data_IF_085103313589
#
_entry.id   IF_085103313589
#
_cell.length_a   1.000
_cell.length_b   1.000
_cell.length_c   1.000
_cell.angle_alpha   90.00
_cell.angle_beta   90.00
_cell.angle_gamma   90.00
#
_symmetry.space_group_name_H-M   'P 1'
#
loop_
_entity.id
_entity.type
_entity.pdbx_description
1 polymer ?
#
# COMPACT_ATOMS: atom_id res chain seq x y z
N UNK A 1 7.70 50.20 -49.19
CA UNK A 1 6.64 49.40 -48.62
C UNK A 1 7.48 48.57 -47.64
N UNK A 2 7.65 48.52 -46.45
CA UNK A 2 8.28 47.26 -45.86
C UNK A 2 7.35 46.03 -45.85
N UNK A 3 7.99 45.38 -45.38
CA UNK A 3 8.46 44.46 -44.39
C UNK A 3 8.65 42.72 -44.46
N UNK A 4 9.72 42.62 -44.93
CA UNK A 4 10.11 40.77 -44.57
C UNK A 4 9.99 40.58 -42.96
N UNK A 5 9.84 39.64 -42.69
CA UNK A 5 10.51 38.29 -41.29
C UNK A 5 9.00 37.94 -40.95
N UNK A 6 8.67 37.19 -41.19
CA UNK A 6 7.64 35.93 -40.31
C UNK A 6 9.01 35.12 -39.70
N UNK A 7 8.53 35.62 -38.19
CA UNK A 7 9.37 35.27 -37.37
C UNK A 7 8.79 33.81 -36.51
N UNK A 8 9.12 32.85 -36.58
CA UNK A 8 8.65 31.51 -35.55
C UNK A 8 8.22 31.68 -34.19
N UNK A 9 6.66 30.90 -33.90
CA UNK A 9 6.22 30.93 -32.67
C UNK A 9 6.35 29.24 -32.21
N UNK A 10 7.47 28.37 -31.60
CA UNK A 10 7.24 26.65 -31.31
C UNK A 10 6.47 27.16 -30.68
N UNK A 11 5.57 26.16 -30.89
CA UNK A 11 5.07 24.98 -29.64
C UNK A 11 5.95 24.56 -28.59
N UNK A 12 6.17 25.20 -27.50
CA UNK A 12 6.55 24.38 -26.16
C UNK A 12 5.91 23.03 -25.91
N UNK A 13 6.43 22.04 -26.07
CA UNK A 13 5.97 20.98 -25.72
C UNK A 13 5.81 21.31 -24.01
N UNK A 14 4.31 21.05 -23.26
CA UNK A 14 3.73 20.89 -22.00
C UNK A 14 4.79 20.18 -21.59
N UNK A 15 5.81 20.08 -20.70
CA UNK A 15 6.38 18.80 -20.11
C UNK A 15 5.77 18.71 -18.60
N UNK A 16 4.49 17.67 -18.75
CA UNK A 16 4.30 17.38 -17.65
C UNK A 16 4.90 16.91 -16.55
N UNK A 17 5.06 17.66 -15.45
CA UNK A 17 5.92 17.19 -14.96
C UNK A 17 5.52 16.31 -13.96
N UNK A 18 6.34 14.91 -13.54
CA UNK A 18 6.06 14.05 -12.62
C UNK A 18 4.90 14.29 -11.57
N UNK A 19 4.77 15.34 -10.61
CA UNK A 19 4.04 15.88 -10.21
C UNK A 19 2.55 15.98 -9.98
N UNK A 20 2.09 16.27 -10.68
CA UNK A 20 0.44 16.00 -11.01
C UNK A 20 -0.63 14.93 -11.31
N UNK A 21 0.17 13.77 -11.11
CA UNK A 21 -1.12 12.17 -11.38
C UNK A 21 -1.22 11.76 -10.63
N UNK A 22 -2.38 11.94 -9.96
CA UNK A 22 -3.40 11.45 -8.95
C UNK A 22 -3.61 11.22 -7.99
N UNK A 23 -4.07 12.35 -7.23
CA UNK A 23 -4.82 12.21 -5.43
C UNK A 23 -6.26 11.99 -5.96
N UNK A 24 -6.23 10.47 -6.02
CA UNK A 24 -6.74 9.81 -5.17
C UNK A 24 -6.44 9.61 -3.63
N UNK A 25 -6.97 10.49 -2.95
CA UNK A 25 -6.69 10.76 -1.62
C UNK A 25 -7.27 9.32 -0.65
N UNK A 26 -6.76 8.54 -0.32
CA UNK A 26 -7.46 7.35 0.42
C UNK A 26 -8.28 7.57 1.92
N UNK A 27 -9.37 7.17 1.97
CA UNK A 27 -9.93 7.41 3.18
C UNK A 27 -9.14 7.42 4.97
N UNK A 28 -8.38 6.47 4.30
CA UNK A 28 -6.68 5.88 5.01
C UNK A 28 -5.82 7.02 5.26
N UNK A 29 -5.96 8.13 4.69
CA UNK A 29 -4.58 9.12 4.71
C UNK A 29 -4.50 9.99 6.19
N UNK A 30 -5.96 9.77 6.75
CA UNK A 30 -5.72 10.74 8.35
C UNK A 30 -5.18 9.59 9.24
N UNK A 31 -5.10 8.86 8.73
CA UNK A 31 -4.59 7.75 9.86
C UNK A 31 -2.94 7.91 9.44
N UNK A 32 -2.11 8.11 9.35
CA UNK A 32 -0.85 7.87 8.92
C UNK A 32 -0.35 9.43 8.50
N UNK A 33 1.04 9.56 9.73
CA UNK A 33 2.18 10.54 9.64
C UNK A 33 2.64 10.13 9.01
N UNK A 34 3.52 11.01 7.94
CA UNK A 34 5.09 11.41 7.41
C UNK A 34 6.18 11.68 8.18
N UNK A 35 7.35 10.82 8.52
CA UNK A 35 8.66 11.25 8.97
C UNK A 35 9.44 10.81 7.95
N UNK A 36 10.62 11.18 8.61
CA UNK A 36 12.01 10.63 7.87
C UNK A 36 12.33 9.15 7.57
N UNK A 37 11.65 8.43 8.52
CA UNK A 37 12.13 6.77 9.05
C UNK A 37 10.56 6.41 8.35
N UNK A 38 9.97 7.00 7.84
CA UNK A 38 8.79 6.39 6.50
C UNK A 38 7.30 6.57 7.04
N UNK A 39 6.50 6.31 6.96
CA UNK A 39 4.89 5.96 7.19
C UNK A 39 4.57 5.51 8.57
N UNK A 40 4.14 6.75 9.35
CA UNK A 40 3.68 5.98 10.83
C UNK A 40 1.96 5.92 10.90
N UNK A 41 1.49 4.87 11.51
CA UNK A 41 0.08 4.45 11.91
C UNK A 41 -0.22 5.66 13.04
N UNK A 42 -0.69 6.64 13.06
CA UNK A 42 -1.42 7.26 14.17
C UNK A 42 -2.11 6.73 15.59
N UNK A 43 -2.65 5.28 15.19
CA UNK A 43 -3.60 4.37 16.26
C UNK A 43 -2.92 3.73 16.90
N UNK A 44 -1.76 3.28 16.63
CA UNK A 44 -0.97 2.31 17.15
C UNK A 44 0.36 3.03 17.14
N UNK A 45 1.07 3.56 16.36
CA UNK A 45 2.36 3.73 16.25
C UNK A 45 3.47 3.34 15.61
N UNK A 46 3.14 2.31 14.85
CA UNK A 46 3.98 1.15 13.78
C UNK A 46 4.68 1.90 12.92
N UNK A 47 5.82 1.90 12.59
CA UNK A 47 6.48 2.64 11.16
C UNK A 47 6.31 2.04 9.84
N UNK A 48 6.39 2.14 8.97
CA UNK A 48 6.36 1.49 7.99
C UNK A 48 6.96 1.97 6.35
N UNK A 49 7.87 1.31 5.86
CA UNK A 49 8.96 2.15 4.93
C UNK A 49 8.03 2.47 3.84
N UNK A 50 6.91 2.06 3.87
CA UNK A 50 5.99 2.10 2.10
C UNK A 50 4.67 2.73 2.59
N UNK A 51 4.18 3.47 1.62
CA UNK A 51 2.87 3.89 1.82
C UNK A 51 1.91 2.47 1.69
N UNK A 52 2.19 1.65 0.51
CA UNK A 52 1.40 0.06 0.70
C UNK A 52 1.10 -0.57 1.48
N UNK A 53 2.34 -0.91 2.44
CA UNK A 53 2.38 -1.54 3.59
C UNK A 53 1.20 -0.73 5.35
N UNK A 54 1.50 0.22 5.29
CA UNK A 54 0.72 1.18 5.99
C UNK A 54 -0.64 0.93 5.88
N UNK A 55 -0.86 1.10 4.64
CA UNK A 55 -2.51 1.06 3.95
C UNK A 55 -3.08 -0.35 4.39
N UNK A 56 -2.26 -1.67 3.80
CA UNK A 56 -2.53 -2.78 4.10
C UNK A 56 -2.66 -3.31 5.71
N UNK A 57 -1.73 -2.32 6.76
CA UNK A 57 -1.81 -2.16 8.04
C UNK A 57 -3.47 -1.42 8.86
N UNK A 58 -3.67 -0.45 8.29
CA UNK A 58 -4.68 0.38 8.49
C UNK A 58 -6.07 -0.23 8.63
N UNK A 59 -6.00 -1.41 7.17
CA UNK A 59 -7.32 -1.94 6.73
C UNK A 59 -7.31 -3.49 7.50
N UNK A 60 -5.86 -4.21 7.96
CA UNK A 60 -6.46 -5.58 7.87
C UNK A 60 -5.80 -6.08 9.51
N UNK A 61 -5.24 -5.00 9.85
CA UNK A 61 -4.45 -5.39 11.17
C UNK A 61 -4.39 -4.41 12.28
N UNK A 62 -4.73 -3.17 12.18
CA UNK A 62 -4.50 -1.93 13.12
C UNK A 62 -6.15 -2.19 13.77
N UNK A 63 -6.04 -2.29 14.78
CA UNK A 63 -6.62 -2.71 15.97
C UNK A 63 -7.65 -3.84 15.70
N UNK A 64 -7.24 -4.90 14.96
CA UNK A 64 -7.86 -6.18 14.31
C UNK A 64 -7.62 -7.03 15.06
N UNK A 65 -8.80 -8.00 15.82
CA UNK A 65 -8.18 -9.24 16.27
C UNK A 65 -7.42 -10.08 14.90
N UNK A 66 -7.08 -11.59 15.35
CA UNK A 66 -6.66 -12.14 14.52
C UNK A 66 -7.90 -13.20 14.36
N UNK A 67 -8.70 -13.28 12.91
CA UNK A 67 -9.16 -13.85 12.41
C UNK A 67 -9.22 -15.12 11.57
N UNK A 68 -7.63 -15.25 12.03
CA UNK A 68 -7.76 -16.65 10.91
C UNK A 68 -6.81 -17.84 11.87
N UNK A 69 -7.77 -18.47 12.44
CA UNK A 69 -7.46 -19.76 13.32
C UNK A 69 -6.88 -21.36 12.39
N UNK A 70 -5.68 -21.89 12.99
CA UNK A 70 -4.87 -22.69 12.65
C UNK A 70 -6.27 -23.92 12.99
N UNK A 71 -5.94 -24.92 12.35
CA UNK A 71 -6.70 -26.47 11.97
C UNK A 71 -6.31 -27.17 12.78
N UNK A 72 -4.80 -27.04 12.81
CA UNK A 72 -3.33 -27.94 13.71
C UNK A 72 -3.39 -27.64 15.31
N UNK A 73 -3.75 -26.51 15.33
CA UNK A 73 -3.46 -25.84 16.74
C UNK A 73 -4.25 -24.52 16.81
N UNK A 74 -3.49 -23.97 18.04
CA UNK A 74 -4.21 -22.74 18.51
C UNK A 74 -3.99 -21.34 17.89
N UNK A 75 -2.98 -21.96 17.13
CA UNK A 75 -2.18 -20.03 16.74
C UNK A 75 -3.44 -19.17 15.83
N UNK A 76 -3.37 -18.49 16.06
CA UNK A 76 -4.20 -17.46 15.05
C UNK A 76 -3.43 -16.21 14.25
N UNK A 77 -3.70 -16.24 13.03
CA UNK A 77 -3.18 -15.10 12.75
C UNK A 77 -3.96 -13.65 11.82
N UNK A 78 -3.67 -12.46 11.83
CA UNK A 78 -4.39 -11.79 11.48
C UNK A 78 -4.94 -11.63 10.22
N UNK A 79 -3.97 -12.12 9.06
CA UNK A 79 -4.07 -12.57 7.45
C UNK A 79 -3.88 -13.81 6.94
N UNK A 80 -4.41 -14.06 6.05
CA UNK A 80 -4.56 -15.50 5.56
C UNK A 80 -3.18 -16.03 5.10
N UNK A 81 -2.15 -14.82 4.36
CA UNK A 81 -1.14 -15.59 3.88
C UNK A 81 -0.03 -15.87 4.93
N UNK A 82 -0.01 -15.19 6.21
CA UNK A 82 0.80 -15.45 7.53
C UNK A 82 0.46 -16.47 8.18
N UNK A 83 -1.01 -16.98 7.89
CA UNK A 83 -1.47 -18.15 8.28
C UNK A 83 -1.33 -19.44 7.64
N UNK A 84 -1.24 -19.26 6.05
CA UNK A 84 -0.43 -20.29 5.10
C UNK A 84 0.83 -20.72 5.57
N UNK A 85 1.78 -19.30 5.66
CA UNK A 85 3.16 -20.04 5.95
C UNK A 85 3.47 -20.41 7.23
N UNK A 86 2.36 -19.61 8.43
CA UNK A 86 2.22 -20.92 9.49
C UNK A 86 2.50 -22.47 9.28
N UNK A 87 1.28 -22.77 8.73
CA UNK A 87 0.69 -24.17 8.51
C UNK A 87 1.82 -24.73 8.10
N UNK A 88 2.27 -23.91 7.01
CA UNK A 88 3.46 -24.99 6.14
C UNK A 88 4.78 -25.35 6.70
N UNK A 89 5.64 -23.90 7.90
CA UNK A 89 6.63 -24.17 8.46
C UNK A 89 6.45 -24.84 9.38
N UNK A 90 5.17 -25.16 10.47
CA UNK A 90 5.31 -25.59 11.52
C UNK A 90 4.65 -26.89 12.12
N UNK A 91 3.80 -27.03 10.64
CA UNK A 91 2.92 -28.62 10.66
C UNK A 91 3.74 -29.05 9.35
N UNK A 92 4.50 -28.43 8.14
CA UNK A 92 4.96 -29.26 7.30
C UNK A 92 3.39 -29.65 6.34
N UNK A 93 2.37 -29.26 6.69
CA UNK A 93 0.98 -29.66 5.46
C UNK A 93 1.39 -28.32 4.37
N UNK A 94 1.02 -28.93 3.30
CA UNK A 94 0.92 -28.15 2.05
C UNK A 94 -0.20 -27.15 2.16
N UNK A 95 -0.35 -25.59 2.43
CA UNK A 95 -1.90 -25.26 2.51
C UNK A 95 -2.48 -25.17 1.30
N UNK A 96 -3.84 -25.92 0.60
CA UNK A 96 -4.51 -26.17 -0.39
C UNK A 96 -4.69 -24.48 -0.59
N UNK A 97 -4.48 -24.54 -2.09
CA UNK A 97 -5.05 -23.09 -2.30
C UNK A 97 -6.15 -22.31 -2.34
N UNK A 98 -6.30 -21.62 -2.01
CA UNK A 98 -7.68 -21.67 -1.44
C UNK A 98 -8.33 -21.10 -2.63
N UNK A 99 -9.46 -21.48 -3.05
CA UNK A 99 -10.39 -21.38 -4.30
C UNK A 99 -10.53 -19.59 -3.99
N UNK A 100 -10.36 -18.77 -4.96
CA UNK A 100 -10.94 -17.74 -5.55
C UNK A 100 -12.74 -17.79 -5.41
N UNK A 101 -13.18 -16.91 -4.29
CA UNK A 101 -14.62 -16.60 -4.78
C UNK A 101 -15.05 -15.54 -5.59
#
# INVERSE_FOLDING_TARGET
>A
FMAAQEAVSAHRDSQETPSEVMERTSIYDSLIAFEESGFRCTTCNKVYKHKTSIYKHIKYECNKEPMFQCHLCEYRAKRMSTLRSHVYLKHKVVPLPGKAR
#
